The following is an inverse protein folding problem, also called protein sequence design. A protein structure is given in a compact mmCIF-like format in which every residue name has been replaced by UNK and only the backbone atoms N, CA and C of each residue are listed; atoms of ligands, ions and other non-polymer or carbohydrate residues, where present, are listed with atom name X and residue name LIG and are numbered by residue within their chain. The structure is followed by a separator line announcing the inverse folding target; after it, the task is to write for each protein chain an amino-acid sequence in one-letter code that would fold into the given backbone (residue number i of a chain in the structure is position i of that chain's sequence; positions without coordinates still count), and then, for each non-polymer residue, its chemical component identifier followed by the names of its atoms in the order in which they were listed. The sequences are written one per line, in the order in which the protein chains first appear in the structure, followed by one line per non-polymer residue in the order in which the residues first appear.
data_IF_348857635820
#
_entry.id   IF_348857635820
#
_cell.length_a   1.000
_cell.length_b   1.000
_cell.length_c   1.000
_cell.angle_alpha   90.00
_cell.angle_beta   90.00
_cell.angle_gamma   90.00
#
_symmetry.space_group_name_H-M   'P 1'
#
loop_
_entity.id
_entity.type
_entity.pdbx_description
1 polymer ?
#
# COMPACT_ATOMS: atom_id res chain seq x y z
N UNK A 1 14.07 -20.16 2.45
CA UNK A 1 13.70 -18.59 3.18
C UNK A 1 13.01 -18.17 1.60
N UNK A 2 12.45 -17.18 1.37
CA UNK A 2 12.06 -16.51 0.22
C UNK A 2 13.04 -15.67 -0.27
N UNK A 3 13.12 -15.89 -1.51
CA UNK A 3 14.07 -15.03 -2.27
C UNK A 3 13.29 -13.77 -2.67
N UNK A 4 14.12 -12.22 -2.30
CA UNK A 4 14.20 -11.27 -2.77
C UNK A 4 13.64 -10.91 -4.37
N UNK A 5 12.91 -10.42 -4.77
CA UNK A 5 12.77 -10.25 -6.27
C UNK A 5 12.50 -8.50 -6.54
N UNK A 6 13.33 -7.91 -6.77
CA UNK A 6 13.58 -6.15 -7.50
C UNK A 6 12.88 -5.72 -8.53
N UNK A 7 11.69 -5.05 -8.22
CA UNK A 7 11.21 -4.77 -9.87
C UNK A 7 11.53 -4.03 -9.48
N UNK A 8 12.52 -3.21 -10.08
CA UNK A 8 12.80 -1.56 -10.41
C UNK A 8 12.52 -0.46 -11.37
N UNK A 9 11.90 0.57 -11.30
CA UNK A 9 11.79 1.23 -12.24
C UNK A 9 12.82 2.15 -12.37
N UNK A 10 13.51 2.15 -13.92
CA UNK A 10 14.29 2.92 -14.47
C UNK A 10 13.82 4.33 -14.91
N UNK A 11 13.24 4.62 -15.76
CA UNK A 11 12.67 5.88 -16.80
C UNK A 11 11.09 5.29 -16.74
N UNK A 12 10.10 6.60 -17.08
CA UNK A 12 8.74 6.67 -18.00
C UNK A 12 9.00 7.15 -19.42
N UNK A 13 8.53 6.69 -20.19
CA UNK A 13 8.00 7.17 -21.26
C UNK A 13 6.31 7.56 -21.71
N UNK A 14 5.80 8.15 -21.60
CA UNK A 14 4.70 8.55 -22.03
C UNK A 14 4.12 7.76 -20.81
N UNK A 15 2.83 6.27 -21.16
CA UNK A 15 2.38 5.49 -20.27
C UNK A 15 3.10 4.05 -20.02
N UNK A 16 4.35 3.88 -20.35
CA UNK A 16 5.28 2.79 -20.28
C UNK A 16 6.36 3.34 -19.33
N UNK A 17 6.50 2.36 -18.45
CA UNK A 17 8.02 2.41 -17.67
C UNK A 17 8.95 1.15 -18.15
N UNK A 18 10.11 2.03 -17.99
CA UNK A 18 11.34 1.31 -18.60
C UNK A 18 11.43 0.13 -17.04
N UNK A 19 11.45 -0.60 -16.81
CA UNK A 19 11.94 -1.60 -15.31
C UNK A 19 13.06 -2.56 -15.42
N UNK A 20 13.59 -2.76 -14.29
CA UNK A 20 14.60 -4.14 -14.39
C UNK A 20 14.18 -4.86 -13.57
N UNK A 21 14.34 -6.56 -13.69
CA UNK A 21 14.15 -7.29 -12.37
C UNK A 21 15.09 -7.80 -11.76
N UNK A 22 15.43 -8.35 -10.82
CA UNK A 22 16.58 -9.32 -10.45
C UNK A 22 16.41 -9.60 -9.26
N UNK A 23 16.80 -11.25 -8.79
CA UNK A 23 16.62 -11.97 -7.52
C UNK A 23 17.67 -11.89 -6.98
N UNK A 24 17.38 -11.72 -5.73
CA UNK A 24 18.80 -11.80 -4.39
C UNK A 24 18.75 -10.76 -4.34
N UNK A 25 19.52 -9.98 -2.94
CA UNK A 25 20.61 -9.00 -3.04
C UNK A 25 21.04 -8.38 -3.94
N UNK A 26 22.14 -9.01 -3.90
CA UNK A 26 23.53 -9.35 -4.74
C UNK A 26 23.43 -9.66 -6.21
N UNK A 27 22.21 -10.49 -6.66
CA UNK A 27 21.71 -10.92 -8.13
C UNK A 27 22.42 -10.00 -9.01
N UNK A 28 22.33 -10.28 -10.55
CA UNK A 28 22.40 -9.28 -11.77
C UNK A 28 21.03 -9.13 -12.03
N UNK A 29 20.90 -7.44 -12.43
CA UNK A 29 20.04 -6.53 -12.79
C UNK A 29 19.54 -8.01 -14.43
N UNK A 30 18.26 -8.16 -14.80
CA UNK A 30 17.88 -8.69 -15.78
C UNK A 30 18.03 -7.92 -16.99
N UNK A 31 18.07 -7.85 -18.19
CA UNK A 31 17.48 -7.15 -19.14
C UNK A 31 15.93 -6.08 -19.26
N UNK A 32 16.40 -4.97 -19.35
CA UNK A 32 15.78 -4.00 -19.19
C UNK A 32 14.07 -4.14 -19.74
N UNK A 33 12.98 -4.55 -18.95
CA UNK A 33 11.97 -4.90 -19.25
C UNK A 33 10.71 -3.28 -19.69
N UNK A 34 9.49 -3.66 -20.26
CA UNK A 34 8.77 -2.46 -20.17
C UNK A 34 7.51 -2.76 -19.22
N UNK A 35 7.12 -2.49 -18.40
CA UNK A 35 5.99 -2.66 -17.79
C UNK A 35 4.81 -1.12 -18.29
N UNK A 36 3.15 -1.41 -18.38
CA UNK A 36 2.33 -0.49 -18.91
C UNK A 36 1.23 -0.84 -17.93
N UNK A 37 0.02 0.39 -17.41
CA UNK A 37 -0.87 0.35 -16.82
C UNK A 37 -1.85 -0.86 -18.06
N UNK A 38 -1.84 -2.58 -17.31
CA UNK A 38 -3.03 -3.49 -18.07
C UNK A 38 -4.33 -2.82 -18.28
N UNK A 39 -4.78 -1.97 -17.93
CA UNK A 39 -5.94 -1.26 -17.97
C UNK A 39 -6.01 -0.07 -18.95
N UNK A 40 -7.36 0.00 -19.17
CA UNK A 40 -8.17 1.57 -19.86
C UNK A 40 -8.46 2.09 -18.70
N UNK A 41 -8.70 3.43 -18.84
CA UNK A 41 -9.41 4.21 -18.82
C UNK A 41 -10.90 3.83 -17.61
N UNK A 42 -11.56 3.26 -18.80
CA UNK A 42 -12.89 2.76 -18.89
C UNK A 42 -12.85 1.82 -17.64
N UNK A 43 -11.41 1.17 -17.88
CA UNK A 43 -11.47 -0.23 -16.36
C UNK A 43 -11.29 -0.02 -15.55
N UNK A 44 -10.11 1.38 -15.23
CA UNK A 44 -9.75 1.76 -14.18
C UNK A 44 -11.13 2.51 -13.28
N UNK A 45 -12.00 3.08 -14.20
CA UNK A 45 -13.45 3.37 -13.19
C UNK A 45 -13.63 2.69 -13.09
N UNK A 46 -13.91 1.71 -13.79
CA UNK A 46 -15.11 0.05 -13.07
C UNK A 46 -14.12 -0.22 -11.65
N UNK A 47 -13.02 -0.51 -11.51
CA UNK A 47 -11.90 -1.07 -10.54
C UNK A 47 -12.51 0.27 -9.30
N UNK A 48 -11.88 1.38 -9.42
CA UNK A 48 -12.67 2.22 -8.87
C UNK A 48 -14.38 2.22 -8.28
N UNK A 49 -15.15 2.06 -9.19
CA UNK A 49 -16.56 1.91 -8.77
C UNK A 49 -16.52 0.77 -8.01
N UNK A 50 -16.02 -0.73 -8.37
CA UNK A 50 -16.00 -1.86 -7.67
C UNK A 50 -15.46 -1.42 -6.08
N UNK A 51 -14.48 -0.76 -6.21
CA UNK A 51 -13.40 -0.89 -4.46
C UNK A 51 -14.20 0.42 -3.40
N UNK A 52 -14.67 1.14 -4.10
CA UNK A 52 -15.20 2.63 -3.56
C UNK A 52 -16.29 2.65 -3.49
N UNK A 53 -17.78 2.26 -4.44
CA UNK A 53 -19.04 2.39 -4.39
C UNK A 53 -19.61 0.91 -3.76
N UNK A 54 -19.27 -0.04 -4.64
CA UNK A 54 -20.30 -1.27 -4.53
C UNK A 54 -20.18 -2.18 -3.09
N UNK A 55 -18.26 -1.80 -3.05
CA UNK A 55 -18.58 -2.64 -1.39
C UNK A 55 -19.28 -2.10 -0.49
N UNK A 56 -19.94 -0.52 -0.42
CA UNK A 56 -21.21 -0.24 0.34
C UNK A 56 -22.19 -0.87 0.32
N UNK A 57 -22.54 -1.39 -0.75
CA UNK A 57 -24.02 -1.87 -1.00
C UNK A 57 -23.82 -3.24 -2.13
N UNK A 58 -22.88 -4.49 -1.34
CA UNK A 58 -22.31 -5.53 -1.99
C UNK A 58 -23.77 -6.28 -2.74
N UNK A 59 -24.60 -5.90 -2.61
CA UNK A 59 -26.34 -6.56 -3.03
C UNK A 59 -26.83 -6.22 -4.31
N UNK A 60 -26.14 -4.74 -4.48
CA UNK A 60 -26.31 -4.56 -5.96
C UNK A 60 -25.97 -4.58 -6.40
N UNK A 61 -26.01 -4.36 -8.28
CA UNK A 61 -25.28 -4.23 -9.25
C UNK A 61 -24.36 -5.64 -9.81
N UNK A 62 -24.83 -6.82 -9.05
CA UNK A 62 -23.87 -8.26 -8.74
C UNK A 62 -23.05 -8.46 -10.20
N UNK A 63 -23.67 -8.40 -11.38
CA UNK A 63 -23.19 -8.85 -12.34
C UNK A 63 -21.83 -8.16 -13.11
N UNK A 64 -21.62 -6.29 -13.37
CA UNK A 64 -21.01 -5.77 -12.95
C UNK A 64 -19.83 -6.07 -12.12
N UNK A 65 -20.19 -6.10 -10.63
CA UNK A 65 -19.23 -6.13 -9.80
C UNK A 65 -18.12 -7.64 -10.11
N UNK A 66 -19.09 -8.53 -10.22
CA UNK A 66 -18.27 -9.67 -11.07
C UNK A 66 -17.62 -9.19 -11.96
N UNK A 67 -17.91 -8.69 -13.30
CA UNK A 67 -17.06 -8.43 -13.85
C UNK A 67 -15.87 -7.65 -13.68
N UNK A 68 -16.18 -6.61 -12.74
CA UNK A 68 -14.81 -5.92 -11.90
C UNK A 68 -13.95 -7.05 -11.68
N UNK A 69 -14.61 -7.93 -10.88
CA UNK A 69 -13.85 -9.10 -9.99
C UNK A 69 -13.09 -9.91 -10.80
N UNK A 70 -13.23 -10.15 -12.01
CA UNK A 70 -13.16 -11.22 -13.34
C UNK A 70 -11.68 -10.20 -13.99
N UNK A 71 -12.15 -8.88 -14.27
CA UNK A 71 -11.11 -7.84 -14.63
C UNK A 71 -9.89 -7.99 -14.09
N UNK A 72 -9.77 -8.09 -12.62
CA UNK A 72 -8.83 -7.96 -11.66
C UNK A 72 -7.98 -8.98 -12.14
N UNK A 73 -8.86 -10.32 -12.24
CA UNK A 73 -7.72 -11.68 -12.73
C UNK A 73 -6.89 -11.13 -13.75
N UNK A 74 -7.73 -11.00 -15.26
CA UNK A 74 -6.85 -10.57 -16.24
C UNK A 74 -5.95 -9.42 -16.16
N UNK A 75 -6.10 -8.63 -15.69
CA UNK A 75 -5.15 -7.58 -15.52
C UNK A 75 -3.54 -8.71 -14.86
N UNK A 76 -3.96 -8.82 -13.50
CA UNK A 76 -2.98 -9.61 -12.86
C UNK A 76 -2.19 -10.49 -13.92
N UNK A 77 -2.86 -11.33 -14.24
CA UNK A 77 -1.87 -12.48 -15.57
C UNK A 77 -1.33 -11.68 -16.89
N UNK A 78 -2.11 -9.95 -16.98
CA UNK A 78 -1.52 -9.54 -17.88
C UNK A 78 0.25 -8.86 -17.37
N UNK A 79 0.04 -8.00 -16.34
CA UNK A 79 0.73 -7.63 -15.86
C UNK A 79 2.53 -8.67 -15.05
N UNK A 80 1.52 -9.60 -14.52
CA UNK A 80 2.64 -11.26 -14.29
C UNK A 80 3.20 -11.21 -15.77
N UNK A 81 2.26 -11.13 -16.66
CA UNK A 81 3.25 -11.70 -18.39
C UNK A 81 4.56 -10.35 -18.71
N UNK A 82 3.93 -9.28 -18.42
CA UNK A 82 4.90 -8.26 -18.68
C UNK A 82 6.44 -8.30 -17.85
N UNK A 83 5.98 -8.70 -16.41
CA UNK A 83 7.11 -8.55 -15.43
C UNK A 83 8.40 -10.07 -15.46
N UNK A 84 7.27 -11.13 -15.74
CA UNK A 84 7.96 -12.01 -15.66
C UNK A 84 7.72 -13.67 -16.87
N UNK A 85 7.55 -12.94 -17.60
CA UNK A 85 7.49 -14.00 -19.16
C UNK A 85 7.82 -13.09 -19.98
N UNK A 86 8.33 -11.72 -20.23
CA UNK A 86 9.23 -11.07 -21.20
C UNK A 86 10.01 -11.44 -21.78
N UNK A 87 10.83 -12.28 -20.48
CA UNK A 87 12.22 -13.45 -20.88
C UNK A 87 12.18 -14.01 -20.50
N UNK A 88 12.69 -15.46 -20.79
CA UNK A 88 12.52 -16.76 -20.53
C UNK A 88 13.54 -17.26 -19.41
N UNK A 89 14.73 -16.23 -18.98
CA UNK A 89 15.40 -16.47 -18.34
C UNK A 89 15.06 -16.00 -16.89
N UNK A 90 14.35 -15.03 -17.05
CA UNK A 90 13.48 -14.18 -15.91
C UNK A 90 12.64 -15.41 -15.11
N UNK A 91 11.38 -16.37 -16.28
CA UNK A 91 10.82 -16.79 -15.57
C UNK A 91 10.94 -17.80 -15.14
N UNK A 92 12.13 -18.73 -15.86
CA UNK A 92 13.04 -20.08 -14.95
C UNK A 92 13.76 -19.31 -13.42
N UNK A 93 14.24 -18.13 -13.62
CA UNK A 93 14.24 -17.67 -12.15
C UNK A 93 12.99 -17.74 -10.87
N UNK A 94 12.02 -16.96 -11.29
CA UNK A 94 11.02 -17.29 -10.86
C UNK A 94 10.68 -18.42 -10.53
N UNK A 95 10.66 -19.02 -11.62
CA UNK A 95 9.76 -20.49 -11.15
C UNK A 95 11.18 -21.43 -9.98
N UNK A 96 12.22 -20.73 -10.35
CA UNK A 96 13.05 -21.78 -9.24
C UNK A 96 12.64 -21.09 -7.81
N UNK A 97 12.88 -19.73 -7.71
CA UNK A 97 12.28 -19.25 -6.46
C UNK A 97 10.66 -19.67 -5.89
N UNK A 98 10.10 -20.28 -6.71
CA UNK A 98 8.94 -20.45 -5.73
C UNK A 98 9.08 -21.81 -5.35
N UNK A 99 9.94 -22.74 -5.90
CA UNK A 99 10.16 -23.99 -5.77
C UNK A 99 11.07 -23.83 -4.11
N UNK A 100 12.19 -23.03 -4.12
CA UNK A 100 13.15 -22.96 -3.27
C UNK A 100 12.30 -21.76 -1.82
N UNK A 101 11.08 -21.59 -1.90
CA UNK A 101 10.78 -21.53 -0.43
C UNK A 101 9.87 -19.88 -0.77
N UNK A 102 9.38 -19.77 -2.13
CA UNK A 102 8.91 -18.23 -2.69
C UNK A 102 9.57 -17.08 -2.89
N UNK A 103 8.80 -16.14 -2.79
CA UNK A 103 9.18 -14.50 -3.27
C UNK A 103 8.87 -13.70 -2.42
N UNK A 104 10.01 -12.75 -2.21
CA UNK A 104 9.64 -11.79 -1.72
C UNK A 104 9.60 -10.31 -2.79
N UNK A 105 8.28 -9.60 -2.82
CA UNK A 105 8.48 -8.88 -3.94
C UNK A 105 8.83 -7.46 -3.28
N UNK A 106 9.74 -6.63 -3.94
CA UNK A 106 10.10 -5.56 -4.12
C UNK A 106 10.01 -4.82 -5.31
N UNK A 107 8.58 -3.76 -5.25
CA UNK A 107 8.81 -2.52 -6.35
C UNK A 107 8.91 -1.58 -5.53
N UNK A 108 9.60 -1.41 -6.60
CA UNK A 108 11.02 0.08 -6.44
C UNK A 108 10.62 1.11 -7.76
N UNK A 109 9.71 2.26 -7.28
CA UNK A 109 9.78 2.98 -7.99
C UNK A 109 9.56 4.43 -7.52
N UNK A 110 8.79 5.48 -8.84
CA UNK A 110 7.44 6.53 -8.41
C UNK A 110 6.25 6.43 -8.29
N UNK A 111 5.66 7.46 -7.78
CA UNK A 111 3.97 7.31 -7.69
C UNK A 111 3.48 6.82 -8.55
N UNK A 112 3.31 7.01 -9.76
CA UNK A 112 2.84 6.48 -10.98
C UNK A 112 3.13 5.39 -10.99
N UNK A 113 4.55 4.88 -11.22
CA UNK A 113 4.61 3.32 -10.73
C UNK A 113 3.99 2.79 -10.06
N UNK A 114 3.96 3.02 -8.75
CA UNK A 114 3.34 2.65 -7.30
C UNK A 114 2.05 2.67 -8.08
N UNK A 115 1.28 3.63 -8.42
CA UNK A 115 0.00 2.90 -8.89
C UNK A 115 -0.69 1.98 -9.88
N UNK A 116 0.28 1.57 -10.48
CA UNK A 116 -0.20 0.16 -10.97
C UNK A 116 -0.95 -1.03 -9.90
N UNK A 117 -1.32 -1.88 -10.15
CA UNK A 117 -2.14 -2.93 -9.17
C UNK A 117 -1.00 -3.93 -8.65
N UNK A 118 -0.09 -3.73 -8.01
CA UNK A 118 1.47 -4.90 -7.87
C UNK A 118 1.17 -6.28 -7.40
N UNK A 119 -0.60 -6.36 -6.24
CA UNK A 119 -1.24 -6.69 -5.41
C UNK A 119 -1.68 -7.88 -6.15
N UNK A 120 -2.11 -7.59 -7.49
CA UNK A 120 -3.51 -7.90 -8.76
C UNK A 120 -2.33 -9.43 -8.61
N UNK A 121 -0.70 -9.03 -9.18
CA UNK A 121 -0.22 -9.92 -10.16
C UNK A 121 -0.14 -11.35 -9.76
N UNK A 122 -0.15 -11.78 -10.71
CA UNK A 122 -1.28 -13.50 -10.83
C UNK A 122 -0.26 -14.12 -11.88
N UNK A 123 0.98 -15.37 -10.98
CA UNK A 123 1.02 -16.18 -12.29
C UNK A 123 -0.40 -17.37 -12.35
N UNK A 124 -0.81 -17.56 -13.99
CA UNK A 124 -1.88 -18.09 -14.29
C UNK A 124 -1.69 -19.74 -13.63
N UNK A 125 -0.29 -20.85 -13.51
CA UNK A 125 -0.48 -21.48 -12.79
C UNK A 125 -0.78 -21.51 -11.20
N UNK A 126 -1.33 -20.61 -10.70
CA UNK A 126 -1.42 -20.36 -9.44
C UNK A 126 -2.72 -20.37 -9.03
N UNK A 127 -4.22 -20.79 -8.05
CA UNK A 127 -5.22 -20.48 -8.06
C UNK A 127 -5.45 -19.23 -7.47
N UNK A 128 -4.61 -18.13 -6.76
CA UNK A 128 -5.04 -17.21 -6.53
C UNK A 128 -3.22 -16.15 -7.04
N UNK A 129 -3.55 -14.51 -6.87
CA UNK A 129 -2.56 -13.39 -6.91
C UNK A 129 -1.78 -14.20 -5.86
N UNK A 130 0.01 -13.46 -6.75
CA UNK A 130 1.10 -13.88 -5.38
C UNK A 130 0.59 -13.05 -4.17
N UNK A 131 0.06 -11.90 -3.81
CA UNK A 131 -0.38 -11.08 -2.82
C UNK A 131 -0.80 -11.92 -1.98
N UNK A 132 -1.54 -13.14 -2.27
CA UNK A 132 -2.09 -14.14 -0.98
C UNK A 132 -1.02 -14.80 -0.23
N UNK A 133 0.00 -15.17 -0.99
CA UNK A 133 0.59 -15.93 -0.30
C UNK A 133 2.24 -15.13 -0.10
N UNK A 134 2.48 -14.55 -0.78
CA UNK A 134 3.90 -13.90 -1.20
C UNK A 134 4.18 -12.25 -0.50
N UNK A 135 4.69 -12.01 -0.24
CA UNK A 135 4.98 -10.61 0.57
C UNK A 135 5.19 -9.60 -0.54
N UNK A 136 4.14 -8.49 -0.85
CA UNK A 136 4.76 -7.51 -1.45
C UNK A 136 5.07 -6.31 -1.22
N UNK A 137 6.44 -5.79 -1.15
CA UNK A 137 6.76 -4.36 -0.66
C UNK A 137 7.07 -3.27 -1.55
N UNK A 138 6.37 -2.17 -0.87
CA UNK A 138 6.81 -0.74 -2.11
C UNK A 138 7.63 -0.27 -1.77
N UNK A 139 8.56 0.34 -2.22
CA UNK A 139 9.87 1.15 -1.61
C UNK A 139 9.96 2.83 -2.42
N UNK A 140 10.12 3.56 -2.34
CA UNK A 140 10.70 4.75 -3.26
C UNK A 140 11.84 4.50 -3.89
N UNK A 141 12.19 5.22 -5.10
CA UNK A 141 13.23 4.73 -5.82
C UNK A 141 14.54 5.94 -4.68
N UNK A 142 14.35 6.93 -3.83
CA UNK A 142 15.54 7.37 -2.91
C UNK A 142 15.06 6.95 -1.56
N UNK A 143 15.47 6.60 -0.90
CA UNK A 143 15.44 6.27 0.37
C UNK A 143 15.37 7.57 1.33
N UNK A 144 14.47 7.29 2.01
CA UNK A 144 13.92 8.19 2.83
C UNK A 144 14.85 8.46 3.99
N UNK A 145 16.10 9.35 4.30
CA UNK A 145 16.87 9.13 5.43
C UNK A 145 16.60 9.80 6.46
N UNK A 146 15.80 10.20 6.66
CA UNK A 146 15.35 10.56 7.81
C UNK A 146 14.93 9.50 8.79
N UNK A 147 15.83 9.26 9.27
CA UNK A 147 16.16 8.49 10.69
C UNK A 147 15.41 9.08 11.61
N UNK A 148 14.21 8.94 12.29
CA UNK A 148 13.52 9.78 13.18
C UNK A 148 14.70 8.99 14.56
N UNK A 149 15.10 9.98 15.76
CA UNK A 149 15.45 8.90 16.48
C UNK A 149 14.30 8.70 17.62
N UNK A 150 13.53 7.84 17.56
CA UNK A 150 12.81 7.99 18.85
C UNK A 150 13.42 7.57 20.01
N UNK A 151 13.14 8.57 20.76
CA UNK A 151 13.74 8.61 22.20
C UNK A 151 12.88 7.35 23.04
N UNK A 152 13.63 6.76 24.05
CA UNK A 152 13.43 5.23 24.94
C UNK A 152 12.25 6.30 25.44
N UNK A 153 11.03 6.44 25.53
CA UNK A 153 9.88 7.00 26.47
C UNK A 153 9.57 5.99 27.20
N UNK A 154 8.70 6.35 28.58
CA UNK A 154 8.67 5.61 29.35
C UNK A 154 6.74 5.67 29.09
N UNK A 155 6.44 5.86 28.39
CA UNK A 155 4.86 6.31 27.80
C UNK A 155 4.81 6.76 26.70
N UNK A 156 3.86 5.74 25.59
CA UNK A 156 3.78 6.12 24.35
C UNK A 156 2.46 6.97 23.78
N UNK A 157 2.79 8.05 23.76
CA UNK A 157 2.27 9.16 23.47
C UNK A 157 1.44 9.88 21.66
N UNK A 158 0.38 9.13 21.26
CA UNK A 158 -0.49 8.99 19.93
C UNK A 158 -1.15 10.07 19.81
N UNK A 159 -1.25 10.62 18.83
CA UNK A 159 -1.94 11.69 18.56
C UNK A 159 -3.23 11.03 17.56
N UNK A 160 -4.31 11.13 17.77
CA UNK A 160 -5.41 10.74 16.71
C UNK A 160 -6.06 11.77 16.37
N UNK A 161 -6.66 11.17 14.90
CA UNK A 161 -6.79 12.49 13.83
C UNK A 161 -7.96 11.60 12.90
N UNK A 162 -9.24 12.38 13.44
CA UNK A 162 -10.69 11.63 12.87
C UNK A 162 -11.46 12.36 12.22
N UNK A 163 -11.21 12.95 10.68
CA UNK A 163 -12.57 13.35 9.93
C UNK A 163 -13.01 12.57 9.31
N UNK A 164 -14.33 13.00 9.86
CA UNK A 164 -15.82 12.42 9.50
C UNK A 164 -16.59 13.15 8.65
N UNK A 165 -16.62 13.99 7.69
CA UNK A 165 -17.61 14.73 7.12
C UNK A 165 -18.84 14.90 7.60
N UNK A 166 -18.98 13.34 7.11
CA UNK A 166 -20.43 12.76 6.78
C UNK A 166 -21.16 12.59 8.04
N UNK A 167 -20.53 12.61 9.01
CA UNK A 167 -21.21 12.40 10.55
C UNK A 167 -21.81 10.60 10.81
N UNK A 168 -23.02 10.52 10.85
CA UNK A 168 -23.64 9.14 11.19
C UNK A 168 -23.40 8.44 9.89
N UNK A 169 -23.21 8.92 8.75
CA UNK A 169 -23.02 8.28 7.15
C UNK A 169 -21.59 7.18 7.49
N UNK A 170 -20.44 7.95 8.32
CA UNK A 170 -19.36 7.37 8.83
C UNK A 170 -19.59 6.05 9.29
N UNK A 171 -18.75 5.13 8.91
CA UNK A 171 -18.61 3.99 10.12
C UNK A 171 -18.56 3.51 11.31
N UNK A 172 -19.03 3.74 12.02
CA UNK A 172 -19.17 4.25 13.49
C UNK A 172 -17.64 3.50 14.16
N UNK A 173 -17.20 4.99 15.14
CA UNK A 173 -16.64 5.17 15.98
C UNK A 173 -15.43 4.10 16.83
N UNK A 174 -16.24 3.06 17.00
CA UNK A 174 -16.32 1.70 17.48
C UNK A 174 -15.26 0.88 16.90
N UNK A 175 -15.33 0.98 15.16
CA UNK A 175 -14.72 0.28 14.42
C UNK A 175 -13.10 0.08 14.17
N UNK A 176 -12.39 1.49 14.32
CA UNK A 176 -11.10 1.32 13.68
C UNK A 176 -10.48 1.95 15.56
N UNK A 177 -10.97 2.96 16.11
CA UNK A 177 -10.31 3.32 17.57
C UNK A 177 -9.94 2.14 18.61
N UNK A 178 -10.99 0.76 18.46
CA UNK A 178 -11.35 0.11 19.22
C UNK A 178 -9.89 -0.87 19.69
N UNK A 179 -9.54 -1.47 17.85
CA UNK A 179 -8.75 -2.07 18.34
C UNK A 179 -7.46 -1.31 18.32
N UNK A 180 -7.01 -0.77 18.86
CA UNK A 180 -5.92 0.13 18.99
C UNK A 180 -5.58 0.20 20.11
N UNK A 181 -6.76 1.00 20.75
CA UNK A 181 -6.90 1.18 22.67
C UNK A 181 -6.62 -0.96 22.83
N UNK A 182 -7.71 -1.33 22.59
CA UNK A 182 -7.54 -3.17 22.80
C UNK A 182 -6.16 -3.44 22.91
N UNK A 183 -5.26 -2.94 22.17
CA UNK A 183 -3.98 -3.40 21.74
C UNK A 183 -3.06 -2.66 22.45
N UNK A 184 -3.43 -1.60 22.78
CA UNK A 184 -2.17 -0.83 23.49
C UNK A 184 -2.58 -1.02 25.47
N UNK A 185 -4.16 -1.57 25.85
CA UNK A 185 -4.37 -2.72 26.94
C UNK A 185 -3.91 -3.68 27.18
N UNK A 186 -3.61 -4.62 25.88
CA UNK A 186 -3.19 -5.46 26.26
C UNK A 186 -1.83 -5.99 26.52
N UNK A 187 -1.37 -4.72 25.45
CA UNK A 187 0.18 -4.94 25.00
C UNK A 187 0.89 -4.42 26.91
N UNK A 188 0.08 -3.96 27.85
CA UNK A 188 0.26 -2.96 28.87
C UNK A 188 1.24 -1.92 28.80
N UNK A 189 0.85 -1.15 27.60
CA UNK A 189 1.67 -0.21 27.14
C UNK A 189 1.02 0.96 27.79
N UNK A 190 1.79 2.05 28.55
CA UNK A 190 1.53 3.16 29.17
C UNK A 190 1.07 3.95 28.09
N UNK A 191 0.47 4.34 27.69
CA UNK A 191 -0.07 5.42 26.53
C UNK A 191 -1.17 6.17 26.65
N UNK A 192 -0.91 7.81 26.66
CA UNK A 192 -1.39 8.82 26.13
C UNK A 192 -2.38 9.36 25.06
N UNK A 193 -3.28 8.84 24.94
CA UNK A 193 -4.30 9.37 23.41
C UNK A 193 -4.77 10.70 23.00
N UNK A 194 -4.12 11.78 22.58
CA UNK A 194 -4.78 13.06 21.92
C UNK A 194 -5.90 13.01 21.00
N UNK A 195 -6.66 13.40 20.80
CA UNK A 195 -7.24 13.48 19.79
C UNK A 195 -7.96 14.75 19.35
N UNK A 196 -7.36 15.19 18.31
CA UNK A 196 -7.86 16.26 17.36
C UNK A 196 -9.35 16.48 17.00
N UNK A 197 -9.61 17.54 17.65
CA UNK A 197 -11.50 17.61 17.46
C UNK A 197 -11.54 19.20 16.92
N UNK A 198 -11.79 19.98 15.92
CA UNK A 198 -12.76 18.98 14.87
C UNK A 198 -11.28 18.65 13.95
N UNK A 199 -11.64 17.43 13.62
CA UNK A 199 -10.28 16.86 12.46
C UNK A 199 -9.52 17.46 11.37
N UNK A 200 -9.62 18.37 11.54
CA UNK A 200 -9.26 19.28 10.63
C UNK A 200 -7.71 19.28 10.11
N UNK A 201 -7.24 19.33 8.86
CA UNK A 201 -5.97 20.03 8.68
C UNK A 201 -5.00 20.83 9.52
N UNK A 202 -5.91 21.86 9.42
CA UNK A 202 -5.51 23.10 10.09
C UNK A 202 -5.55 23.01 12.04
N UNK A 203 -6.52 21.85 12.29
CA UNK A 203 -6.29 21.72 14.17
C UNK A 203 -5.53 20.66 14.08
N UNK A 204 -5.56 20.07 13.29
CA UNK A 204 -3.72 18.80 13.28
C UNK A 204 -2.61 19.70 13.28
N UNK A 205 -2.35 20.62 12.31
CA UNK A 205 -1.34 22.03 12.78
C UNK A 205 -1.15 22.25 14.21
N UNK A 206 -2.37 22.94 14.24
CA UNK A 206 -2.46 24.03 15.56
C UNK A 206 -1.89 23.22 17.15
N UNK A 207 -2.31 21.52 16.45
CA UNK A 207 -2.17 20.86 17.93
C UNK A 207 -0.13 20.03 17.62
N UNK A 208 -0.07 20.05 16.71
CA UNK A 208 1.43 19.32 16.24
C UNK A 208 2.25 20.36 16.87
N UNK A 209 1.96 21.83 16.35
CA UNK A 209 2.82 23.43 16.97
C UNK A 209 2.94 23.22 18.05
N UNK A 210 1.38 23.75 18.91
CA UNK A 210 1.40 23.48 20.18
C UNK A 210 1.92 22.49 20.91
N UNK A 211 1.67 21.40 20.59
CA UNK A 211 2.91 20.41 21.49
C UNK A 211 4.66 20.44 20.98
N UNK A 212 5.22 21.08 20.13
CA UNK A 212 6.22 22.13 19.91
C UNK A 212 6.70 22.87 20.64
N UNK A 213 6.02 23.56 20.70
CA UNK A 213 6.25 25.17 21.46
C UNK A 213 6.12 24.81 23.36
N UNK A 214 4.98 23.87 23.66
CA UNK A 214 5.07 23.52 25.12
C UNK A 214 6.32 22.40 25.60
N UNK A 215 6.22 21.31 24.71
CA UNK A 215 7.28 20.31 24.77
C UNK A 215 8.47 19.92 24.44
N UNK A 216 8.64 20.79 22.93
CA UNK A 216 9.46 20.17 22.10
C UNK A 216 9.33 19.15 20.91
N UNK A 217 10.30 19.14 19.96
CA UNK A 217 10.41 18.04 18.96
C UNK A 217 10.14 16.81 19.87
N UNK A 218 9.26 15.52 19.60
CA UNK A 218 9.42 14.59 19.69
C UNK A 218 8.20 14.04 20.82
N UNK A 219 7.49 15.18 21.14
CA UNK A 219 6.28 14.64 21.92
C UNK A 219 5.10 13.68 21.80
N UNK A 220 5.07 13.78 20.50
CA UNK A 220 4.12 12.73 19.76
C UNK A 220 4.98 11.52 18.91
N UNK A 221 4.64 10.55 19.14
CA UNK A 221 5.63 9.18 18.96
C UNK A 221 4.72 8.62 17.48
N UNK A 222 3.40 8.57 17.75
CA UNK A 222 2.54 8.57 16.72
C UNK A 222 1.71 8.98 16.35
N UNK A 223 1.15 9.41 14.78
CA UNK A 223 0.34 9.85 14.20
C UNK A 223 -0.96 9.10 13.84
N UNK A 224 -1.73 8.92 14.45
CA UNK A 224 -3.37 7.93 13.84
C UNK A 224 -3.65 8.84 12.74
N UNK A 225 -4.04 8.72 11.85
CA UNK A 225 -4.78 9.41 10.47
C UNK A 225 -6.01 8.44 9.88
N UNK A 226 -7.26 8.59 10.50
CA UNK A 226 -8.56 8.16 10.36
C UNK A 226 -9.59 8.94 9.24
N UNK A 227 -8.96 9.05 7.94
CA UNK A 227 -9.41 9.92 6.95
C UNK A 227 -10.07 9.74 6.53
N UNK A 228 -10.86 10.15 5.20
CA UNK A 228 -10.96 9.81 3.61
C UNK A 228 -10.19 10.13 2.73
N UNK A 229 -8.89 10.19 2.94
CA UNK A 229 -7.86 10.14 2.04
C UNK A 229 -7.79 11.81 1.52
N UNK A 230 -8.42 12.46 1.57
CA UNK A 230 -8.24 14.00 0.63
C UNK A 230 -8.45 14.77 1.77
N UNK A 231 -7.58 16.44 1.46
CA UNK A 231 -7.98 17.71 2.33
C UNK A 231 -8.60 18.52 1.71
N UNK A 232 -10.19 18.58 1.90
CA UNK A 232 -10.93 19.24 1.60
C UNK A 232 -10.09 21.09 1.63
N UNK A 233 -9.80 22.15 1.05
CA UNK A 233 -10.20 23.35 1.26
C UNK A 233 -11.04 24.46 1.06
#
# INVERSE_FOLDING_TARGET
MAIQVFIKERSREGENFKATVRFGEYGADYPPLTVANPAKPEQERELEWYFEEWLNFPFTDKARAQGAADFIRVYGEALFRQVFRSDPDVYAAYQSAMRDGGVLLQVIGSPEFHALHWETLKDPNLPHPLAVGQPVVRKNRKAVTNSATLPEVPELRVLLVTARPSGSRDVGYRTISRPLIDALETGKLRATIDIVRPGTFEELLKHLEKAQLDHGGGYYHMLHLDLHGAVLS
#
